data_IF_264048760512
#
_entry.id   IF_264048760512
#
_cell.length_a   1.000
_cell.length_b   1.000
_cell.length_c   1.000
_cell.angle_alpha   90.00
_cell.angle_beta   90.00
_cell.angle_gamma   90.00
#
_symmetry.space_group_name_H-M   'P 1'
#
loop_
_entity.id
_entity.type
_entity.pdbx_description
1 polymer ?
#
# COMPACT_ATOMS: atom_id res chain seq x y z
N UNK A 1 -4.64 -12.40 1.84
CA UNK A 1 -5.07 -12.97 2.61
C UNK A 1 -4.70 -12.37 3.96
N UNK A 2 -5.72 -11.80 4.97
CA UNK A 2 -5.31 -11.12 6.42
C UNK A 2 -4.35 -12.26 7.38
N UNK A 3 -3.97 -11.83 8.16
CA UNK A 3 -2.85 -13.10 9.22
C UNK A 3 -4.32 -13.44 9.75
N UNK A 4 -4.04 -14.42 10.14
CA UNK A 4 -4.78 -15.15 11.60
C UNK A 4 -5.01 -14.60 12.73
N UNK A 5 -5.75 -13.81 13.27
CA UNK A 5 -5.38 -12.59 13.96
C UNK A 5 -5.22 -13.26 15.65
N UNK A 6 -5.15 -14.73 15.74
CA UNK A 6 -5.02 -15.13 17.19
C UNK A 6 -3.29 -15.87 16.63
N UNK A 7 -2.77 -15.83 15.99
CA UNK A 7 -1.37 -15.93 16.27
C UNK A 7 0.02 -15.31 16.61
N UNK A 8 0.40 -15.82 17.23
CA UNK A 8 1.58 -15.28 17.97
C UNK A 8 2.84 -14.53 16.64
N UNK A 9 3.60 -13.49 17.08
CA UNK A 9 4.50 -13.49 16.17
C UNK A 9 5.34 -14.57 15.59
N UNK A 10 5.68 -15.56 16.65
CA UNK A 10 6.75 -16.55 16.40
C UNK A 10 5.53 -17.56 15.44
N UNK A 11 4.50 -17.64 15.39
CA UNK A 11 3.30 -18.46 14.54
C UNK A 11 3.69 -17.86 12.93
N UNK A 12 3.59 -16.09 12.93
CA UNK A 12 3.28 -15.81 12.07
C UNK A 12 4.64 -15.45 10.95
N UNK A 13 5.73 -15.80 11.71
CA UNK A 13 7.43 -15.67 11.65
C UNK A 13 7.61 -17.55 10.69
N UNK A 14 6.80 -18.40 11.36
CA UNK A 14 7.43 -19.53 10.73
C UNK A 14 6.09 -19.83 9.58
N UNK A 15 4.99 -19.51 9.45
CA UNK A 15 4.66 -19.45 8.44
C UNK A 15 5.27 -18.26 7.52
N UNK A 16 5.57 -17.16 7.57
CA UNK A 16 6.15 -16.50 6.52
C UNK A 16 7.47 -17.03 6.12
N UNK A 17 8.33 -18.11 6.89
CA UNK A 17 9.08 -19.11 6.41
C UNK A 17 8.84 -19.76 5.56
N UNK A 18 7.99 -20.45 5.91
CA UNK A 18 7.36 -21.64 4.78
C UNK A 18 7.05 -20.81 3.24
N UNK A 19 6.45 -19.42 3.64
CA UNK A 19 6.13 -18.88 2.23
C UNK A 19 7.17 -18.54 1.09
N UNK A 20 7.79 -17.65 2.10
CA UNK A 20 9.22 -17.42 1.19
C UNK A 20 9.96 -18.50 0.74
N UNK A 21 10.00 -19.54 1.45
CA UNK A 21 10.78 -20.84 0.44
C UNK A 21 10.02 -21.36 -0.44
N UNK A 22 8.66 -21.19 -0.27
CA UNK A 22 7.69 -21.53 -1.99
C UNK A 22 7.82 -19.81 -2.71
N UNK A 23 8.10 -18.85 -2.33
CA UNK A 23 8.12 -17.69 -3.10
C UNK A 23 9.06 -17.50 -3.85
N UNK A 24 10.57 -18.31 -2.97
CA UNK A 24 11.81 -17.64 -3.76
C UNK A 24 12.33 -19.10 -4.94
N UNK A 25 11.34 -20.07 -5.15
CA UNK A 25 11.21 -20.99 -5.95
C UNK A 25 10.29 -20.06 -7.35
N UNK A 26 10.01 -19.00 -7.03
CA UNK A 26 8.80 -18.58 -8.57
C UNK A 26 9.82 -17.20 -8.82
N UNK A 27 10.96 -16.91 -8.41
CA UNK A 27 12.12 -15.87 -8.75
C UNK A 27 11.08 -14.18 -8.53
N UNK A 28 10.61 -14.03 -7.90
CA UNK A 28 9.49 -12.46 -8.05
C UNK A 28 10.51 -12.12 -7.83
N UNK A 29 10.24 -10.45 -8.41
CA UNK A 29 10.91 -9.38 -8.22
C UNK A 29 10.84 -8.81 -7.07
N UNK A 30 10.22 -8.52 -6.33
CA UNK A 30 10.06 -8.61 -5.04
C UNK A 30 8.21 -9.54 -4.45
N UNK A 31 8.23 -9.71 -2.98
CA UNK A 31 7.26 -10.20 -2.46
C UNK A 31 6.74 -8.71 -1.36
N UNK A 32 5.49 -8.85 -1.68
CA UNK A 32 4.23 -7.90 -0.85
C UNK A 32 4.10 -8.37 0.29
N UNK A 33 3.65 -7.54 1.41
CA UNK A 33 3.78 -8.97 2.79
C UNK A 33 2.53 -7.59 3.81
N UNK A 34 1.35 -8.23 3.95
CA UNK A 34 0.38 -8.29 5.21
C UNK A 34 1.17 -8.35 6.74
N UNK A 35 1.91 -8.45 6.69
CA UNK A 35 3.18 -8.56 7.70
C UNK A 35 2.48 -8.06 9.12
N UNK A 36 2.29 -8.37 10.79
CA UNK A 36 2.10 -8.10 11.59
C UNK A 36 0.45 -8.28 11.89
N UNK A 37 0.52 -7.60 13.46
CA UNK A 37 -0.87 -7.38 13.66
C UNK A 37 -1.38 -6.13 14.62
N UNK A 38 -2.29 -5.61 14.27
CA UNK A 38 -2.87 -4.39 14.93
C UNK A 38 -2.83 -4.08 16.71
N UNK A 39 -3.18 -5.43 16.76
CA UNK A 39 -2.93 -5.46 18.42
C UNK A 39 -1.90 -5.77 19.54
N UNK A 40 -0.83 -6.14 18.68
CA UNK A 40 0.58 -5.82 18.93
C UNK A 40 1.16 -4.96 19.64
N UNK A 41 1.76 -4.68 21.04
CA UNK A 41 2.50 -2.92 21.85
C UNK A 41 3.26 -3.24 20.63
N UNK A 42 3.60 -1.78 20.09
CA UNK A 42 4.84 -1.29 19.44
C UNK A 42 6.10 -2.12 19.46
N UNK A 43 6.57 -1.93 20.42
CA UNK A 43 7.65 -3.22 20.64
C UNK A 43 7.84 -4.50 19.76
N UNK A 44 6.90 -5.05 20.27
CA UNK A 44 6.47 -6.43 19.48
C UNK A 44 6.51 -6.33 17.95
N UNK A 45 5.57 -4.99 17.78
CA UNK A 45 5.50 -4.80 15.84
C UNK A 45 6.72 -4.73 15.45
N UNK A 46 7.62 -3.98 16.00
CA UNK A 46 9.07 -3.67 15.40
C UNK A 46 9.95 -5.03 15.22
N UNK A 47 9.90 -5.55 16.35
CA UNK A 47 10.97 -6.69 16.66
C UNK A 47 10.30 -7.65 15.71
N UNK A 48 8.82 -8.21 15.57
CA UNK A 48 8.56 -9.04 14.62
C UNK A 48 8.58 -8.46 12.94
N UNK A 49 8.71 -6.89 12.90
CA UNK A 49 9.13 -6.46 11.37
C UNK A 49 10.57 -6.86 11.33
N UNK A 50 11.10 -6.70 12.20
CA UNK A 50 12.74 -6.82 12.00
C UNK A 50 13.13 -8.13 11.46
N UNK A 51 12.70 -9.29 12.35
CA UNK A 51 12.73 -10.23 11.80
C UNK A 51 12.10 -10.70 10.77
N UNK A 52 10.98 -10.22 10.33
CA UNK A 52 10.31 -10.71 8.80
C UNK A 52 11.04 -10.31 7.49
N UNK A 53 11.78 -9.10 7.98
CA UNK A 53 13.07 -8.47 7.11
C UNK A 53 14.08 -9.07 6.80
N UNK A 54 14.61 -9.18 7.69
CA UNK A 54 15.92 -10.35 7.88
C UNK A 54 15.56 -11.95 7.58
N UNK A 55 14.61 -12.44 7.65
CA UNK A 55 14.12 -13.54 7.53
C UNK A 55 13.84 -13.57 5.62
N UNK A 56 13.62 -12.54 5.50
CA UNK A 56 13.48 -12.81 3.72
C UNK A 56 14.59 -12.38 3.09
N UNK A 57 15.71 -11.43 3.61
CA UNK A 57 16.76 -11.54 2.96
C UNK A 57 17.58 -12.62 3.28
N UNK A 58 17.30 -13.32 4.02
CA UNK A 58 18.15 -15.01 4.10
C UNK A 58 17.70 -15.88 3.24
N UNK A 59 16.32 -15.48 2.17
CA UNK A 59 15.66 -16.45 0.88
C UNK A 59 16.57 -15.57 -0.53
N UNK A 60 17.28 -14.49 -0.14
CA UNK A 60 17.35 -13.77 -1.19
C UNK A 60 16.17 -12.89 -1.70
N UNK A 61 15.01 -12.35 -0.91
CA UNK A 61 14.14 -12.15 -1.06
C UNK A 61 13.71 -10.33 -0.95
N UNK A 62 13.89 -9.59 -2.08
CA UNK A 62 13.37 -8.69 -1.59
C UNK A 62 11.58 -8.38 -0.99
N UNK A 63 11.71 -8.13 0.61
CA UNK A 63 10.18 -7.83 0.76
C UNK A 63 9.66 -6.15 0.94
N UNK A 64 8.78 -6.03 0.54
CA UNK A 64 7.65 -4.83 0.63
C UNK A 64 6.54 -4.55 1.70
N UNK A 65 6.41 -4.43 2.85
CA UNK A 65 5.68 -4.12 4.10
C UNK A 65 4.04 -3.28 3.81
N UNK A 66 3.30 -3.96 3.69
CA UNK A 66 1.97 -3.21 2.97
C UNK A 66 0.86 -2.56 3.95
N UNK A 67 0.43 -1.73 3.76
CA UNK A 67 -0.39 -0.15 4.86
C UNK A 67 -1.32 -1.19 4.67
N UNK A 68 -2.12 -1.62 5.53
CA UNK A 68 -3.46 -2.46 5.41
C UNK A 68 -4.10 -2.55 6.93
N UNK A 69 -5.46 -2.43 6.89
CA UNK A 69 -5.52 -2.45 8.49
C UNK A 69 -5.97 -3.80 9.00
N UNK A 70 -5.69 -4.13 10.04
CA UNK A 70 -5.72 -5.66 11.24
C UNK A 70 -4.58 -6.06 10.95
N UNK A 71 -3.10 -5.45 10.26
CA UNK A 71 -1.69 -5.78 10.54
C UNK A 71 -1.41 -4.88 11.13
N UNK A 72 -0.14 -4.59 11.08
CA UNK A 72 1.33 -3.74 12.11
C UNK A 72 1.19 -2.22 11.35
N UNK A 73 0.72 -2.20 10.49
CA UNK A 73 0.93 -0.56 9.41
C UNK A 73 -0.45 -0.09 9.29
N UNK A 74 -1.41 -0.40 9.84
CA UNK A 74 -2.69 0.24 9.60
C UNK A 74 -3.09 1.64 9.66
N UNK A 75 -2.12 2.48 11.09
CA UNK A 75 -2.09 3.82 11.24
C UNK A 75 -0.80 4.53 10.58
N UNK A 76 -1.02 5.67 10.20
CA UNK A 76 -0.08 6.35 9.55
C UNK A 76 0.69 6.79 10.64
N UNK A 77 0.63 7.01 11.73
CA UNK A 77 1.42 7.92 12.69
C UNK A 77 2.54 6.47 13.41
N UNK A 78 1.49 5.28 13.59
CA UNK A 78 2.19 4.34 14.26
C UNK A 78 3.11 3.33 13.04
N UNK A 79 2.93 3.93 12.21
CA UNK A 79 3.82 3.41 11.27
C UNK A 79 4.84 4.38 10.51
N UNK A 80 4.83 5.14 11.49
CA UNK A 80 6.17 7.10 11.14
C UNK A 80 7.08 6.19 12.97
N UNK A 81 6.49 5.73 13.65
CA UNK A 81 7.53 5.67 14.74
C UNK A 81 8.13 3.90 14.98
N UNK A 82 7.44 3.23 13.76
CA UNK A 82 8.32 1.71 13.48
C UNK A 82 9.50 2.30 12.24
N UNK A 83 8.81 3.12 11.17
CA UNK A 83 10.03 3.59 10.73
C UNK A 83 11.34 4.26 11.76
N UNK A 84 11.13 4.80 12.44
CA UNK A 84 12.28 5.43 13.16
C UNK A 84 13.63 4.08 13.72
N UNK A 85 12.36 3.37 13.96
CA UNK A 85 13.12 2.29 14.42
C UNK A 85 13.90 0.98 13.34
N UNK A 86 13.16 0.97 12.38
CA UNK A 86 13.27 0.24 11.02
C UNK A 86 13.52 0.78 9.86
N UNK A 87 14.88 1.78 9.85
CA UNK A 87 14.69 2.43 8.59
C UNK A 87 14.88 2.22 7.36
N UNK A 88 14.92 0.62 7.41
CA UNK A 88 15.63 0.07 6.48
C UNK A 88 14.59 -1.20 5.68
N UNK A 89 13.02 -0.28 6.33
CA UNK A 89 11.57 -1.35 5.79
C UNK A 89 10.93 -0.55 4.49
N UNK A 90 11.10 -1.56 3.70
CA UNK A 90 10.53 -0.99 2.34
C UNK A 90 8.65 -0.91 2.36
N UNK A 91 8.04 -0.18 1.57
CA UNK A 91 6.86 -0.23 1.94
C UNK A 91 5.92 -0.35 0.45
N UNK A 92 4.92 -0.98 0.73
CA UNK A 92 3.64 -1.27 -0.74
C UNK A 92 2.82 -0.13 0.19
N UNK A 93 2.40 0.57 -0.70
CA UNK A 93 1.33 1.93 0.16
C UNK A 93 0.00 1.82 -0.86
N UNK A 94 -0.44 0.97 0.01
CA UNK A 94 -2.41 1.08 -0.25
C UNK A 94 -2.87 2.10 1.08
N UNK A 95 -2.72 3.53 0.42
CA UNK A 95 -3.01 5.00 1.21
C UNK A 95 -4.46 4.39 1.17
N UNK A 96 -5.70 4.34 0.78
CA UNK A 96 -6.98 3.74 1.30
C UNK A 96 -7.32 3.40 2.82
N UNK A 97 -6.17 2.27 3.36
CA UNK A 97 -6.36 1.72 4.01
C UNK A 97 -6.21 3.03 5.51
N UNK A 98 -5.39 3.80 5.21
CA UNK A 98 -4.86 4.98 6.09
C UNK A 98 -5.84 6.23 6.27
N UNK A 99 -6.65 6.04 5.04
CA UNK A 99 -8.08 7.35 4.78
C UNK A 99 -8.88 6.90 5.32
N UNK A 100 -9.30 5.23 5.30
CA UNK A 100 -10.38 5.01 6.19
C UNK A 100 -10.45 4.66 7.81
N UNK A 101 -9.19 4.29 8.58
CA UNK A 101 -8.66 4.69 9.90
C UNK A 101 -8.40 5.84 10.10
N UNK A 102 -8.35 6.92 9.39
CA UNK A 102 -8.46 8.30 9.86
C UNK A 102 -10.07 9.18 9.62
N UNK A 103 -10.63 8.61 9.11
CA UNK A 103 -11.86 9.04 8.46
C UNK A 103 -11.98 10.61 8.05
N UNK A 104 -10.58 10.56 6.89
CA UNK A 104 -10.48 11.85 5.88
C UNK A 104 -9.44 11.68 4.96
N UNK A 105 -9.71 12.61 4.18
CA UNK A 105 -7.95 12.89 3.14
C UNK A 105 -6.80 12.94 4.04
N UNK A 106 -6.03 12.32 3.57
CA UNK A 106 -4.77 12.75 4.85
C UNK A 106 -3.68 13.84 3.84
N UNK A 107 -4.15 15.18 3.24
CA UNK A 107 -3.65 16.16 2.84
C UNK A 107 -4.07 17.28 3.98
N UNK A 108 -3.91 17.76 5.01
CA UNK A 108 -3.78 18.75 5.74
C UNK A 108 -1.70 19.19 5.87
N UNK A 109 -2.16 20.07 5.86
CA UNK A 109 -0.03 20.35 6.45
C UNK A 109 0.29 20.13 7.52
N UNK A 110 0.03 19.37 8.84
CA UNK A 110 -0.09 18.88 8.98
C UNK A 110 0.24 16.97 9.08
N UNK A 111 -0.28 16.62 8.43
CA UNK A 111 0.07 15.25 7.89
C UNK A 111 1.11 14.89 6.71
N UNK A 112 2.42 15.18 7.72
CA UNK A 112 3.88 14.78 7.05
C UNK A 112 4.38 13.32 7.22
N UNK A 113 4.19 12.67 5.66
CA UNK A 113 4.30 11.12 5.19
C UNK A 113 5.32 11.10 4.66
N UNK A 114 6.62 12.09 4.61
CA UNK A 114 8.17 11.94 4.11
C UNK A 114 8.78 10.86 4.17
N UNK A 115 8.27 10.53 5.20
CA UNK A 115 9.41 9.01 5.96
C UNK A 115 8.92 8.43 5.57
N UNK A 116 7.97 7.96 5.04
CA UNK A 116 6.71 7.10 4.58
C UNK A 116 7.36 6.67 3.66
N UNK A 117 7.09 8.02 2.08
CA UNK A 117 7.11 8.22 0.94
C UNK A 117 8.57 7.65 0.55
N UNK A 118 9.52 8.29 1.14
CA UNK A 118 10.78 8.07 1.21
C UNK A 118 11.38 6.54 0.86
N UNK A 119 10.33 5.72 1.38
CA UNK A 119 10.22 4.03 1.85
C UNK A 119 9.74 3.49 0.94
N UNK A 120 8.76 4.24 -0.05
CA UNK A 120 7.87 2.95 -1.13
C UNK A 120 8.70 2.30 -1.94
N UNK A 121 8.42 1.57 -1.74
CA UNK A 121 9.02 0.30 -3.00
C UNK A 121 7.54 -0.13 -4.10
N UNK A 122 6.80 -0.28 -3.97
CA UNK A 122 5.46 -0.70 -4.78
C UNK A 122 4.28 -0.08 -4.18
N UNK A 123 3.52 0.47 -5.32
CA UNK A 123 1.61 1.28 -5.09
C UNK A 123 0.92 0.36 -5.18
N UNK A 124 -0.06 0.14 -4.36
CA UNK A 124 -1.62 -0.72 -4.65
C UNK A 124 -2.27 0.71 -5.36
N UNK A 125 -2.99 0.91 -6.41
CA UNK A 125 -3.71 1.77 -6.66
C UNK A 125 -5.41 1.85 -6.43
N UNK A 126 -5.89 1.50 -5.24
CA UNK A 126 -6.97 1.38 -4.69
C UNK A 126 -7.24 2.83 -4.21
N UNK A 127 -8.06 3.51 -4.30
CA UNK A 127 -9.40 4.80 -4.02
C UNK A 127 -10.03 4.40 -2.82
N UNK A 128 -9.86 4.95 -1.70
CA UNK A 128 -10.14 5.13 -0.60
C UNK A 128 -11.18 6.37 -0.13
N UNK A 129 -11.94 6.19 0.47
CA UNK A 129 -12.74 7.68 0.84
C UNK A 129 -12.61 7.67 2.61
N UNK A 130 -13.27 8.78 3.16
CA UNK A 130 -13.25 8.54 4.45
C UNK A 130 -13.86 7.87 5.37
N UNK A 131 -15.20 7.42 4.30
CA UNK A 131 -16.06 6.00 4.96
C UNK A 131 -15.99 4.65 4.53
N UNK A 132 -14.74 4.75 3.64
CA UNK A 132 -14.15 3.16 3.18
C UNK A 132 -13.34 2.81 2.43
N UNK A 133 -12.80 2.09 2.48
CA UNK A 133 -11.12 1.76 1.70
C UNK A 133 -11.29 1.65 0.50
N UNK A 134 -12.58 1.35 -0.69
CA UNK A 134 -13.08 1.47 -1.69
C UNK A 134 -14.05 2.53 -1.75
N UNK A 135 -13.67 3.07 -3.06
CA UNK A 135 -15.13 3.96 -3.64
C UNK A 135 -15.84 3.12 -4.38
N UNK A 136 -17.10 3.17 -4.65
CA UNK A 136 -17.74 2.65 -5.34
C UNK A 136 -17.28 2.31 -7.24
N UNK A 137 -17.02 3.56 -7.43
CA UNK A 137 -16.40 3.45 -9.01
C UNK A 137 -15.60 5.11 -8.70
N UNK A 138 -14.24 4.45 -8.93
CA UNK A 138 -12.95 5.73 -9.04
C UNK A 138 -13.69 7.38 -9.85
N UNK A 139 -14.21 6.61 -11.14
CA UNK A 139 -14.45 7.70 -12.23
C UNK A 139 -16.12 8.41 -11.57
N UNK A 140 -16.65 7.84 -10.53
CA UNK A 140 -17.37 8.77 -9.97
C UNK A 140 -17.27 10.11 -10.26
N UNK A 141 -18.35 11.44 -10.13
CA UNK A 141 -17.81 12.60 -9.57
C UNK A 141 -17.92 12.64 -8.49
N UNK A 142 -18.43 12.03 -7.44
CA UNK A 142 -18.69 12.43 -6.25
C UNK A 142 -17.25 11.80 -5.42
N UNK A 143 -16.87 10.86 -6.22
CA UNK A 143 -15.27 10.65 -5.80
C UNK A 143 -14.08 11.06 -6.33
N UNK A 144 -14.34 12.56 -7.10
CA UNK A 144 -13.29 13.26 -7.34
C UNK A 144 -12.55 12.96 -6.69
N UNK A 145 -12.62 14.45 -5.82
CA UNK A 145 -11.66 14.73 -4.27
C UNK A 145 -10.72 13.28 -3.82
N UNK A 146 -11.14 11.89 -3.31
CA UNK A 146 -10.67 11.04 -3.55
C UNK A 146 -9.44 10.24 -4.19
N UNK A 147 -9.83 10.26 -5.52
CA UNK A 147 -9.26 10.18 -6.75
C UNK A 147 -8.06 11.14 -6.83
N UNK A 148 -8.14 12.40 -6.46
CA UNK A 148 -7.33 13.43 -6.83
C UNK A 148 -6.48 13.36 -5.68
N UNK A 149 -6.52 13.40 -4.52
CA UNK A 149 -5.52 12.82 -3.16
C UNK A 149 -4.85 11.69 -3.48
N UNK A 150 -5.22 10.29 -3.69
CA UNK A 150 -4.60 9.80 -4.22
C UNK A 150 -3.81 9.81 -5.70
N UNK A 151 -4.29 10.25 -5.94
CA UNK A 151 -3.27 10.61 -7.21
C UNK A 151 -1.83 11.55 -7.32
N UNK A 152 -2.52 12.72 -6.38
CA UNK A 152 -1.33 13.54 -5.81
C UNK A 152 -0.53 12.57 -4.71
N UNK A 153 -0.92 11.45 -3.58
CA UNK A 153 0.03 11.51 -3.66
C UNK A 153 0.84 10.46 -4.25
N UNK A 154 0.33 9.43 -4.96
CA UNK A 154 1.27 8.58 -5.65
C UNK A 154 2.49 9.26 -6.49
N UNK A 155 2.17 10.62 -7.16
CA UNK A 155 2.85 11.58 -7.62
C UNK A 155 4.34 11.52 -6.65
N UNK A 156 4.04 11.81 -5.07
CA UNK A 156 4.86 12.32 -4.33
C UNK A 156 5.72 10.90 -4.07
N UNK A 157 5.08 9.71 -4.20
CA UNK A 157 6.03 8.62 -4.02
C UNK A 157 6.78 8.52 -5.48
N UNK A 158 6.11 8.74 -6.89
CA UNK A 158 7.16 8.66 -8.24
C UNK A 158 8.10 9.86 -8.01
N UNK A 159 7.76 10.92 -7.70
CA UNK A 159 9.27 11.64 -7.35
C UNK A 159 10.34 11.29 -6.12
N UNK A 160 9.92 10.95 -5.14
CA UNK A 160 10.62 10.11 -4.54
C UNK A 160 11.72 8.87 -4.94
N UNK A 161 11.11 7.89 -5.81
CA UNK A 161 11.50 6.53 -6.34
C UNK A 161 12.48 7.37 -7.33
N UNK A 162 11.93 8.32 -8.42
CA UNK A 162 13.29 9.15 -9.36
C UNK A 162 14.50 9.51 -8.59
N UNK A 163 13.93 10.38 -7.37
CA UNK A 163 15.05 10.92 -6.56
C UNK A 163 16.28 9.53 -6.05
N UNK A 164 15.37 8.71 -5.34
CA UNK A 164 15.99 7.52 -5.20
C UNK A 164 16.93 6.37 -6.32
N UNK A 165 17.12 6.98 -7.90
CA UNK A 165 17.38 6.13 -8.89
C UNK A 165 16.46 5.08 -9.00
N UNK A 166 15.21 4.82 -8.85
CA UNK A 166 14.53 4.00 -9.76
C UNK A 166 14.56 3.93 -10.71
N UNK A 167 14.64 2.91 -11.67
CA UNK A 167 14.84 3.33 -13.23
C UNK A 167 13.23 3.10 -13.69
N UNK A 168 12.23 2.56 -12.55
CA UNK A 168 11.02 2.09 -13.26
C UNK A 168 10.49 2.10 -11.85
N UNK A 169 9.11 2.35 -11.79
CA UNK A 169 8.11 2.31 -10.79
C UNK A 169 6.90 1.24 -11.04
N UNK A 170 6.54 0.56 -9.79
CA UNK A 170 5.34 -0.63 -10.25
C UNK A 170 4.24 -0.35 -9.23
N UNK A 171 2.78 -0.78 -9.79
CA UNK A 171 1.32 -0.41 -9.54
C UNK A 171 0.74 -1.22 -9.90
N UNK A 172 0.03 -1.29 -8.63
CA UNK A 172 -1.17 -2.88 -8.59
C UNK A 172 -2.50 -2.11 -8.87
N UNK A 173 -3.12 -1.83 -9.92
CA UNK A 173 -4.84 -1.50 -9.34
C UNK A 173 -5.57 -2.66 -8.75
N UNK A 174 -6.01 -2.40 -7.18
CA UNK A 174 -6.14 -3.54 -6.53
C UNK A 174 -7.79 -2.83 -6.09
N UNK A 175 -8.50 -3.03 -7.53
CA UNK A 175 -10.03 -2.84 -6.83
C UNK A 175 -10.65 -4.02 -6.35
N UNK A 176 -10.80 -4.59 -5.22
CA UNK A 176 -11.30 -5.97 -4.86
C UNK A 176 -12.99 -6.70 -4.15
N UNK A 177 -12.87 -7.77 -4.58
CA UNK A 177 -14.26 -8.44 -4.59
C UNK A 177 -14.80 -8.70 -2.84
N UNK A 178 -14.23 -9.00 -2.05
CA UNK A 178 -14.06 -9.23 -0.53
C UNK A 178 -14.49 -8.17 0.28
N UNK A 179 -16.42 -7.99 -0.05
CA UNK A 179 -16.70 -7.16 0.79
C UNK A 179 -15.85 -5.43 0.55
N UNK A 180 -14.94 -5.46 -0.70
CA UNK A 180 -14.67 -4.38 -0.79
C UNK A 180 -15.69 -3.37 -2.27
N UNK A 181 -16.10 -4.04 -2.70
CA UNK A 181 -16.88 -3.93 -3.98
C UNK A 181 -18.25 -4.02 -3.45
N UNK A 182 -18.95 -2.77 -3.68
CA UNK A 182 -20.39 -2.39 -2.91
C UNK A 182 -21.56 -3.08 -3.93
N UNK A 183 -22.35 -3.75 -3.08
CA UNK A 183 -23.03 -4.24 -3.76
C UNK A 183 -25.11 -3.95 -3.02
N UNK A 184 -25.64 -3.90 -4.00
CA UNK A 184 -27.04 -3.60 -4.11
C UNK A 184 -27.49 -4.69 -2.86
N UNK A 185 -28.35 -3.79 -1.19
CA UNK A 185 -28.60 -4.69 -0.54
C UNK A 185 -29.80 -5.18 -0.93
N UNK A 186 -29.75 -6.42 -0.20
CA UNK A 186 -30.98 -7.56 -0.49
C UNK A 186 -30.47 -8.52 -1.72
N UNK A 187 -30.52 -7.93 -2.61
CA UNK A 187 -29.90 -8.78 -4.13
C UNK A 187 -28.37 -8.96 -4.30
N UNK A 188 -27.93 -8.76 -3.19
CA UNK A 188 -26.01 -8.80 -3.55
C UNK A 188 -25.79 -9.05 -4.86
N UNK A 189 -26.09 -7.82 -5.74
CA UNK A 189 -25.82 -7.75 -7.06
C UNK A 189 -24.27 -6.29 -7.08
N UNK A 190 -23.44 -6.72 -7.50
CA UNK A 190 -22.35 -5.44 -7.47
C UNK A 190 -22.58 -4.24 -7.88
N UNK A 191 -22.36 -3.33 -7.56
CA UNK A 191 -22.70 -1.94 -8.30
C UNK A 191 -22.30 -1.64 -9.58
N UNK A 192 -20.41 -2.10 -9.72
CA UNK A 192 -19.92 -2.09 -10.36
C UNK A 192 -19.01 -3.06 -11.01
N UNK A 193 -18.45 -4.04 -12.53
CA UNK A 193 -17.72 -5.12 -12.82
C UNK A 193 -16.12 -4.83 -12.36
N UNK A 194 -15.74 -5.83 -11.45
CA UNK A 194 -14.69 -5.41 -10.78
C UNK A 194 -13.18 -6.02 -11.88
N UNK A 195 -13.72 -6.00 -12.84
CA UNK A 195 -12.32 -6.16 -14.10
C UNK A 195 -12.54 -4.62 -14.57
N UNK A 196 -13.27 -4.36 -15.17
CA UNK A 196 -14.07 -3.02 -15.61
C UNK A 196 -13.39 -1.52 -14.96
N UNK A 197 -13.80 -2.25 -13.65
CA UNK A 197 -12.86 -0.73 -12.52
C UNK A 197 -11.09 -1.08 -12.36
N UNK A 198 -10.47 -2.33 -12.20
CA UNK A 198 -9.07 -2.43 -12.56
C UNK A 198 -8.18 -2.00 -13.80
N UNK A 199 -9.22 -2.39 -14.75
CA UNK A 199 -8.74 -1.86 -16.38
C UNK A 199 -8.76 -0.76 -16.42
N UNK A 200 -9.89 0.02 -16.20
CA UNK A 200 -9.86 1.44 -15.57
C UNK A 200 -8.65 2.24 -15.12
N UNK A 201 -8.36 1.84 -14.03
CA UNK A 201 -7.81 2.50 -12.89
C UNK A 201 -5.93 2.18 -13.45
N UNK A 202 -5.76 1.20 -14.12
CA UNK A 202 -5.03 0.98 -15.08
C UNK A 202 -4.46 1.44 -15.69
N UNK A 203 -5.72 2.32 -16.91
CA UNK A 203 -5.46 3.24 -18.02
C UNK A 203 -5.41 4.43 -17.74
N UNK A 204 -6.15 4.87 -16.65
CA UNK A 204 -5.98 6.02 -16.22
C UNK A 204 -4.39 6.29 -15.08
N UNK A 205 -4.53 5.12 -14.89
CA UNK A 205 -2.53 5.52 -13.86
C UNK A 205 -1.65 5.72 -15.03
N UNK A 206 -1.46 4.48 -16.08
CA UNK A 206 -0.30 4.84 -17.13
C UNK A 206 -0.93 5.70 -17.61
N UNK A 207 -1.76 6.78 -18.10
CA UNK A 207 -1.93 7.83 -18.74
C UNK A 207 -1.41 8.95 -17.96
N UNK A 208 -1.47 9.36 -16.30
CA UNK A 208 -1.07 9.65 -15.18
C UNK A 208 0.42 9.59 -15.20
N UNK A 209 0.85 8.62 -15.40
CA UNK A 209 2.31 8.53 -14.86
C UNK A 209 2.81 9.10 -16.46
N UNK A 210 2.47 9.02 -17.32
CA UNK A 210 2.95 9.81 -18.66
C UNK A 210 2.68 11.11 -18.41
N UNK A 211 1.71 11.88 -17.86
CA UNK A 211 1.55 13.24 -17.67
C UNK A 211 2.80 13.50 -16.57
N UNK A 212 2.55 12.73 -15.69
CA UNK A 212 4.31 13.12 -14.43
C UNK A 212 5.13 13.09 -14.87
N UNK A 213 5.81 12.07 -16.04
CA UNK A 213 7.24 12.13 -17.04
C UNK A 213 7.40 13.96 -17.66
N UNK A 214 6.64 14.08 -18.46
CA UNK A 214 6.44 15.38 -19.37
C UNK A 214 6.61 15.96 -18.50
N UNK A 215 6.08 16.47 -17.38
CA UNK A 215 6.12 17.72 -16.58
C UNK A 215 7.42 17.93 -15.53
N UNK A 216 7.79 16.34 -15.74
CA UNK A 216 9.37 16.48 -14.60
C UNK A 216 10.24 16.31 -15.73
N UNK A 217 10.28 16.07 -16.86
CA UNK A 217 11.52 16.30 -17.96
C UNK A 217 11.57 17.90 -17.98
N UNK A 218 10.54 19.08 -17.73
CA UNK A 218 10.47 20.38 -18.31
C UNK A 218 10.76 21.05 -17.08
N UNK A 219 11.03 20.37 -15.87
CA UNK A 219 11.82 20.95 -14.89
C UNK A 219 13.13 21.20 -15.11
N UNK A 220 14.05 22.53 -14.84
CA UNK A 220 15.42 22.30 -15.00
C UNK A 220 16.16 21.95 -14.05
N UNK A 221 16.96 21.01 -14.38
CA UNK A 221 18.00 20.22 -13.35
C UNK A 221 18.53 21.04 -12.31
N UNK A 222 18.76 21.25 -10.94
CA UNK A 222 19.01 21.57 -10.33
C UNK A 222 20.96 21.95 -10.27
#
# INVERSE_FOLDING_TARGET
MLPAQHETPEQHLARLQTRFAEASSLNPRFVNLLAGNDRWPLAQQVDFLGKAHELAAGFGLTCSFETHRATSLYSPWLTLEIIQQLPQLRFTADISHWVVVSERLLDDPSDDFSAFIDRVHHVQARVGYDQGPQVPHPAAPEYQPALAFAERFWQQIWRSQRQRGYPQTTLTPEFGADGYLHHLPFTNVPVADLWSLNAWMATRQQAHFQQFLSLTEQEPQP
#
